data_IF_186665860413
#
_entry.id   IF_186665860413
#
_cell.length_a   1.000
_cell.length_b   1.000
_cell.length_c   1.000
_cell.angle_alpha   90.00
_cell.angle_beta   90.00
_cell.angle_gamma   90.00
#
_symmetry.space_group_name_H-M   'P 1'
#
loop_
_entity.id
_entity.type
_entity.pdbx_description
1 polymer ?
#
# COMPACT_ATOMS: atom_id res chain seq x y z
N UNK A 1 1.57 9.35 17.49
CA UNK A 1 1.67 8.99 15.95
C UNK A 1 0.43 8.51 15.16
N UNK A 2 -0.87 9.28 14.90
CA UNK A 2 -1.57 7.88 14.66
C UNK A 2 -2.27 7.83 13.41
N UNK A 3 -1.53 6.90 12.90
CA UNK A 3 -2.25 6.10 11.60
C UNK A 3 -2.83 5.02 11.61
N UNK A 4 -3.90 4.63 13.00
CA UNK A 4 -4.57 3.76 13.07
C UNK A 4 -5.45 3.72 12.42
N UNK A 5 -6.28 4.72 11.83
CA UNK A 5 -7.54 5.31 11.47
C UNK A 5 -7.38 5.16 10.08
N UNK A 6 -6.69 5.26 8.98
CA UNK A 6 -6.56 5.27 7.69
C UNK A 6 -6.44 4.06 6.98
N UNK A 7 -7.43 3.35 6.50
CA UNK A 7 -7.70 2.10 5.98
C UNK A 7 -6.88 1.71 4.86
N UNK A 8 -6.59 3.45 4.07
CA UNK A 8 -5.91 3.13 3.14
C UNK A 8 -5.17 4.57 2.41
N UNK A 9 -4.19 3.79 2.39
CA UNK A 9 -2.78 5.51 2.26
C UNK A 9 -2.23 5.30 0.70
N UNK A 10 -2.42 6.66 -0.18
CA UNK A 10 -1.13 6.91 -0.94
C UNK A 10 -0.20 6.14 -0.92
N UNK A 11 0.49 6.11 -2.35
CA UNK A 11 1.79 5.14 -2.42
C UNK A 11 2.87 6.76 -2.00
N UNK A 12 2.19 7.67 -1.73
CA UNK A 12 3.68 8.27 -1.62
C UNK A 12 3.47 8.62 0.14
N UNK A 13 2.10 8.56 0.28
CA UNK A 13 2.36 8.42 2.14
C UNK A 13 2.53 7.13 2.92
N UNK A 14 2.61 5.80 1.83
CA UNK A 14 3.49 4.65 2.20
C UNK A 14 4.72 4.74 2.25
N UNK A 15 4.97 5.29 0.87
CA UNK A 15 6.72 5.53 0.91
C UNK A 15 7.23 6.13 2.03
N UNK A 16 6.19 7.29 2.57
CA UNK A 16 7.06 8.01 3.73
C UNK A 16 7.47 7.34 4.67
N UNK A 17 5.79 6.54 5.26
CA UNK A 17 6.44 5.88 6.67
C UNK A 17 7.06 4.01 6.38
N UNK A 18 7.12 3.93 5.20
CA UNK A 18 7.76 2.60 5.04
C UNK A 18 9.42 3.30 4.86
N UNK A 19 9.42 4.44 4.82
CA UNK A 19 10.83 5.10 4.25
C UNK A 19 11.46 4.43 3.40
N UNK A 20 10.59 4.28 2.12
CA UNK A 20 10.67 3.49 0.76
C UNK A 20 10.31 4.69 -0.17
N UNK A 21 11.03 4.24 -1.52
CA UNK A 21 10.86 5.52 -3.02
C UNK A 21 9.61 5.40 -3.27
N UNK A 22 8.82 6.05 -3.71
CA UNK A 22 7.84 6.25 -4.97
C UNK A 22 7.48 5.46 -5.70
N UNK A 23 9.07 4.97 -6.49
CA UNK A 23 9.27 3.83 -7.61
C UNK A 23 8.85 2.50 -7.22
N UNK A 24 9.89 2.43 -6.35
CA UNK A 24 10.28 1.21 -5.48
C UNK A 24 8.51 0.84 -5.17
N UNK A 25 7.86 0.94 -4.43
CA UNK A 25 6.58 0.69 -3.95
C UNK A 25 6.19 1.06 -5.48
N UNK A 26 5.50 1.65 -6.25
CA UNK A 26 4.76 1.24 -7.49
C UNK A 26 5.46 0.09 -8.47
N UNK A 27 6.77 -0.13 -8.10
CA UNK A 27 7.19 -1.72 -8.47
C UNK A 27 6.49 -2.82 -7.75
N UNK A 28 7.05 -2.82 -6.47
CA UNK A 28 6.26 -3.77 -5.59
C UNK A 28 4.60 -3.62 -5.67
N UNK A 29 3.95 -3.09 -6.55
CA UNK A 29 2.06 -3.01 -6.58
C UNK A 29 2.09 -3.65 -8.07
N UNK A 30 3.34 -3.54 -9.18
CA UNK A 30 3.37 -3.87 -10.51
C UNK A 30 3.35 -5.10 -10.07
N UNK A 31 4.14 -5.68 -9.07
CA UNK A 31 5.08 -7.15 -8.98
C UNK A 31 3.84 -7.80 -8.38
N UNK A 32 2.78 -7.21 -7.82
CA UNK A 32 1.74 -8.07 -7.30
C UNK A 32 2.08 -8.34 -5.60
N UNK A 33 2.54 -7.64 -5.38
CA UNK A 33 3.45 -7.70 -3.47
C UNK A 33 2.98 -6.78 -2.09
N UNK A 34 1.99 -5.96 -3.26
CA UNK A 34 1.60 -4.85 -2.31
C UNK A 34 0.13 -4.93 -2.79
N UNK A 35 -1.04 -5.75 -1.44
CA UNK A 35 -2.48 -5.43 -1.81
C UNK A 35 -2.86 -3.75 -1.79
N UNK A 36 -3.50 -3.95 -2.79
CA UNK A 36 -3.80 -2.63 -3.59
C UNK A 36 -5.39 -2.34 -3.95
N UNK A 37 -6.13 -1.63 -3.68
CA UNK A 37 -7.46 -1.25 -3.93
C UNK A 37 -7.55 -1.60 -5.32
N UNK A 38 -8.63 -2.67 -5.85
CA UNK A 38 -8.54 -2.34 -7.15
C UNK A 38 -8.84 -1.72 -8.00
N UNK A 39 -8.07 -0.80 -9.11
CA UNK A 39 -8.29 0.09 -9.95
C UNK A 39 -8.82 -0.51 -10.98
N UNK A 40 -10.03 0.41 -11.46
CA UNK A 40 -10.78 0.43 -12.93
C UNK A 40 -10.36 0.71 -13.78
N UNK A 41 -9.38 1.83 -14.11
CA UNK A 41 -8.50 2.67 -14.63
C UNK A 41 -7.51 2.42 -14.63
N UNK A 42 -5.91 2.43 -15.88
CA UNK A 42 -4.76 1.67 -16.04
C UNK A 42 -3.92 3.11 -15.07
N UNK A 43 -4.48 4.68 -15.01
CA UNK A 43 -3.58 5.83 -14.12
C UNK A 43 -4.63 6.30 -13.27
N UNK A 44 -5.31 5.40 -12.40
CA UNK A 44 -5.71 5.72 -11.33
C UNK A 44 -4.88 5.74 -9.64
N UNK A 45 -5.16 6.70 -9.08
CA UNK A 45 -4.40 6.81 -8.37
C UNK A 45 -4.19 5.69 -7.77
N UNK A 46 -3.25 4.65 -7.32
CA UNK A 46 -2.85 3.57 -6.10
C UNK A 46 -3.03 3.97 -4.56
N UNK A 47 -4.10 3.23 -4.37
CA UNK A 47 -4.17 3.04 -2.98
C UNK A 47 -3.87 2.06 -2.38
N UNK A 48 -2.84 1.72 -1.42
CA UNK A 48 -2.94 0.87 -0.93
C UNK A 48 -3.46 0.11 0.15
N UNK A 49 -3.70 -0.74 0.65
CA UNK A 49 -4.83 -1.29 1.80
C UNK A 49 -4.13 -1.62 2.67
N UNK A 50 -3.82 -0.89 4.09
CA UNK A 50 -3.00 -0.82 5.11
C UNK A 50 -3.48 -2.00 5.95
N UNK A 51 -5.04 -2.58 5.97
CA UNK A 51 -5.53 -3.23 6.49
C UNK A 51 -5.08 -4.94 5.75
N UNK A 52 -5.32 -4.86 4.83
CA UNK A 52 -4.39 -5.97 4.25
C UNK A 52 -3.51 -6.80 4.44
N UNK A 53 -2.28 -5.35 4.29
CA UNK A 53 -1.09 -5.88 4.80
C UNK A 53 -1.01 -6.16 6.10
N UNK A 54 -1.94 -5.56 7.17
CA UNK A 54 -1.77 -6.20 8.21
C UNK A 54 -2.54 -7.41 8.62
N UNK A 55 -3.61 -7.66 8.16
CA UNK A 55 -4.24 -9.23 7.99
C UNK A 55 -3.21 -10.43 7.40
N UNK A 56 -2.30 -10.23 6.02
CA UNK A 56 -1.55 -10.91 5.79
C UNK A 56 -0.51 -11.06 7.02
N UNK A 57 0.31 -10.02 7.55
CA UNK A 57 1.63 -10.35 8.42
C UNK A 57 0.43 -10.72 10.00
N UNK A 58 0.13 -10.97 9.95
CA UNK A 58 -0.88 -11.61 11.30
C UNK A 58 -0.96 -13.36 10.47
N UNK A 59 -1.45 -13.46 9.89
CA UNK A 59 -1.27 -14.84 8.86
C UNK A 59 0.05 -15.26 8.76
N UNK A 60 1.08 -15.08 9.06
CA UNK A 60 2.34 -15.07 9.11
C UNK A 60 3.24 -15.64 10.17
N UNK A 61 2.38 -15.42 11.35
CA UNK A 61 2.93 -15.61 12.46
C UNK A 61 2.27 -16.91 13.25
#
# INVERSE_FOLDING_TARGET
>A
MVCANLPFLSVEDYARITNDTTGNVRQQVHQGRLPIRKKLKAREKTFINMLAIRAEAQLVV
#
